data_IF_540971897829
#
_entry.id   IF_540971897829
#
_cell.length_a   1.000
_cell.length_b   1.000
_cell.length_c   1.000
_cell.angle_alpha   90.00
_cell.angle_beta   90.00
_cell.angle_gamma   90.00
#
_symmetry.space_group_name_H-M   'P 1'
#
loop_
_entity.id
_entity.type
_entity.pdbx_description
1 polymer ?
#
# COMPACT_ATOMS: atom_id res chain seq x y z
N UNK A 1 14.32 -1.35 13.03
CA UNK A 1 13.71 -0.21 12.56
C UNK A 1 13.56 0.81 13.57
N UNK A 2 13.31 2.17 13.16
CA UNK A 2 13.06 2.92 14.26
C UNK A 2 11.97 2.84 14.45
N UNK A 3 12.23 3.77 15.75
CA UNK A 3 10.99 3.83 16.65
C UNK A 3 9.60 4.08 16.42
N UNK A 4 9.48 4.84 15.28
CA UNK A 4 8.59 4.81 14.39
C UNK A 4 9.24 4.90 12.91
N UNK A 5 7.66 4.22 12.27
CA UNK A 5 7.70 3.75 10.81
C UNK A 5 7.56 4.49 9.99
N UNK A 6 6.90 6.05 10.75
CA UNK A 6 6.42 7.44 9.60
C UNK A 6 6.54 8.24 10.58
N UNK A 7 7.27 9.62 9.95
CA UNK A 7 7.12 10.84 11.09
C UNK A 7 6.77 11.69 10.00
N UNK A 8 5.90 12.52 10.32
CA UNK A 8 5.62 13.66 9.21
C UNK A 8 5.54 15.07 10.16
N UNK A 9 6.02 15.92 9.29
CA UNK A 9 6.01 17.41 10.73
C UNK A 9 5.39 18.49 9.60
N UNK A 10 4.35 19.42 10.18
CA UNK A 10 4.05 20.60 9.52
C UNK A 10 3.41 20.28 7.88
N UNK A 11 3.28 19.40 7.45
CA UNK A 11 3.50 19.05 6.00
C UNK A 11 1.99 19.79 5.44
N UNK A 12 2.19 20.53 4.52
CA UNK A 12 1.44 21.44 3.44
C UNK A 12 1.60 21.22 2.42
N UNK A 13 0.14 21.01 1.72
CA UNK A 13 0.13 20.64 -0.18
C UNK A 13 -0.74 21.84 -0.48
N UNK A 14 -0.12 22.64 -1.17
CA UNK A 14 -1.07 23.14 -2.16
C UNK A 14 -1.29 23.16 -3.74
N UNK A 15 -2.38 22.61 -4.14
CA UNK A 15 -2.45 22.70 -5.66
C UNK A 15 -3.26 23.85 -6.31
N UNK A 16 -1.72 24.17 -7.41
CA UNK A 16 -1.80 25.42 -8.12
C UNK A 16 -3.09 25.79 -8.65
N UNK A 17 -3.49 24.70 -9.47
CA UNK A 17 -4.71 24.40 -10.48
C UNK A 17 -6.39 24.69 -9.29
N UNK A 18 -6.79 25.93 -9.10
CA UNK A 18 -7.76 26.02 -8.17
C UNK A 18 -7.12 26.98 -6.86
N UNK A 19 -5.91 26.82 -6.77
CA UNK A 19 -5.65 27.30 -5.22
C UNK A 19 -6.22 26.22 -3.68
N UNK A 20 -6.12 25.08 -4.34
CA UNK A 20 -6.64 24.14 -3.18
C UNK A 20 -5.48 23.56 -1.91
N UNK A 21 -5.65 24.01 -1.13
CA UNK A 21 -4.91 23.70 0.21
C UNK A 21 -5.40 22.47 0.54
N UNK A 22 -4.57 21.11 0.36
CA UNK A 22 -5.23 20.00 0.70
C UNK A 22 -4.75 19.27 1.89
N UNK A 23 -3.60 19.90 2.55
CA UNK A 23 -3.05 19.64 3.92
C UNK A 23 -2.47 21.33 3.90
N UNK A 24 -2.86 21.53 5.36
CA UNK A 24 -2.84 22.53 6.03
C UNK A 24 -1.82 22.28 7.07
N UNK A 25 -0.51 22.27 7.18
CA UNK A 25 0.52 22.14 8.80
C UNK A 25 0.22 20.92 9.56
N UNK A 26 -0.12 19.82 8.60
CA UNK A 26 -0.43 18.56 9.35
C UNK A 26 1.21 17.47 9.61
N UNK A 27 0.76 17.13 11.01
CA UNK A 27 1.25 16.12 11.98
C UNK A 27 1.14 15.50 12.06
N UNK A 28 2.10 14.15 11.82
CA UNK A 28 1.90 12.70 12.68
C UNK A 28 3.01 11.72 12.79
N UNK A 29 2.92 10.82 13.58
CA UNK A 29 3.73 9.89 13.80
C UNK A 29 3.22 8.70 13.73
N UNK A 30 3.80 7.99 13.34
CA UNK A 30 3.36 5.95 13.75
C UNK A 30 4.06 5.02 14.24
N UNK A 31 3.86 5.01 14.97
CA UNK A 31 5.30 3.63 15.50
C UNK A 31 5.07 2.21 14.63
N UNK A 32 6.17 1.74 14.82
CA UNK A 32 6.30 0.36 14.25
C UNK A 32 5.64 -0.29 15.06
N UNK A 33 5.17 -1.31 13.70
CA UNK A 33 4.44 -2.62 14.10
C UNK A 33 3.15 -2.77 14.79
N UNK A 34 2.53 -1.28 14.00
CA UNK A 34 0.85 -0.74 14.62
C UNK A 34 0.18 -0.62 13.18
N UNK A 35 -0.86 -1.10 13.40
CA UNK A 35 -2.15 -0.54 12.58
C UNK A 35 -2.30 1.20 12.57
N UNK A 36 -2.22 2.21 12.28
CA UNK A 36 -2.15 3.51 12.25
C UNK A 36 -3.62 4.38 11.53
N UNK A 37 -4.72 4.42 11.73
CA UNK A 37 -5.71 4.70 10.92
C UNK A 37 -5.74 6.40 10.75
N UNK A 38 -6.13 6.61 9.57
CA UNK A 38 -6.26 7.84 9.34
C UNK A 38 -7.46 8.39 8.71
N UNK A 39 -7.87 9.09 9.70
CA UNK A 39 -9.41 9.28 9.68
C UNK A 39 -9.98 11.14 9.47
N UNK A 40 -11.16 11.08 8.65
CA UNK A 40 -11.65 12.00 8.13
C UNK A 40 -12.41 12.31 7.20
N UNK A 41 -13.40 13.02 7.01
CA UNK A 41 -14.45 13.25 6.02
C UNK A 41 -13.54 13.23 4.48
N UNK A 42 -14.39 13.08 2.91
CA UNK A 42 -13.64 12.66 1.72
C UNK A 42 -13.52 14.09 1.55
N UNK A 43 -12.43 14.54 1.08
CA UNK A 43 -11.97 15.72 0.78
C UNK A 43 -10.79 16.25 1.38
N UNK A 44 -10.51 15.28 2.79
CA UNK A 44 -9.75 16.18 4.05
C UNK A 44 -8.40 15.87 3.81
N UNK A 45 -7.85 15.22 2.72
CA UNK A 45 -6.74 15.32 2.25
C UNK A 45 -5.62 13.83 2.67
N UNK A 46 -6.53 12.60 2.70
CA UNK A 46 -6.09 11.63 3.22
C UNK A 46 -5.35 11.07 2.31
N UNK A 47 -6.32 10.86 1.23
CA UNK A 47 -4.91 10.48 0.32
C UNK A 47 -4.04 11.28 -0.54
N UNK A 48 -3.79 12.26 -0.26
CA UNK A 48 -2.83 13.14 -0.27
C UNK A 48 -1.75 12.89 0.23
N UNK A 49 -2.12 12.68 2.21
CA UNK A 49 -1.17 12.54 2.98
C UNK A 49 -0.42 11.12 2.67
N UNK A 50 -1.47 9.90 2.36
CA UNK A 50 -0.74 8.60 1.76
C UNK A 50 0.19 8.67 0.53
N UNK A 51 0.05 9.70 -0.54
CA UNK A 51 0.53 9.79 -1.68
C UNK A 51 1.87 10.80 -1.28
N UNK A 52 1.86 11.41 -0.52
CA UNK A 52 3.22 12.28 -0.13
C UNK A 52 3.70 11.21 0.53
N UNK A 53 3.64 10.82 1.84
CA UNK A 53 4.78 9.54 2.44
C UNK A 53 4.79 8.52 1.82
N UNK A 54 3.98 8.00 0.85
CA UNK A 54 4.55 7.08 -0.25
C UNK A 54 5.15 7.59 -1.56
N UNK A 55 5.75 8.72 -1.55
CA UNK A 55 6.76 9.28 -2.64
C UNK A 55 6.12 9.79 -3.93
N UNK A 56 5.09 9.62 -3.76
CA UNK A 56 4.05 9.76 -5.41
C UNK A 56 4.42 11.21 -5.28
N UNK A 57 3.76 12.08 -4.38
CA UNK A 57 3.82 13.66 -4.67
C UNK A 57 4.57 14.53 -3.80
N UNK A 58 5.10 15.22 -3.79
CA UNK A 58 6.25 15.91 -3.38
C UNK A 58 5.23 16.80 -2.04
N UNK A 59 5.80 17.58 -0.88
CA UNK A 59 5.04 18.40 0.00
C UNK A 59 5.35 19.72 -0.77
N UNK A 60 4.72 20.46 -0.21
CA UNK A 60 4.82 21.81 -0.65
C UNK A 60 5.70 22.65 0.45
N UNK A 61 5.32 22.19 1.64
CA UNK A 61 6.63 22.78 2.80
C UNK A 61 6.06 21.69 3.73
N UNK A 62 7.14 21.55 4.71
CA UNK A 62 7.02 20.38 5.90
C UNK A 62 8.29 19.65 5.43
N UNK A 63 8.09 18.41 6.42
CA UNK A 63 9.49 17.20 6.36
C UNK A 63 8.45 16.23 6.47
N UNK A 64 8.79 14.60 5.67
CA UNK A 64 8.29 13.49 6.45
C UNK A 64 9.71 12.60 6.59
N UNK A 65 9.76 11.78 6.66
CA UNK A 65 10.23 10.67 6.87
C UNK A 65 9.56 9.10 7.21
N UNK A 66 9.86 8.31 5.91
CA UNK A 66 9.32 7.02 6.24
C UNK A 66 10.65 5.53 6.25
N UNK A 67 10.54 5.21 7.01
CA UNK A 67 11.66 3.97 7.34
C UNK A 67 12.77 4.63 7.84
N UNK A 68 12.59 5.57 8.61
CA UNK A 68 13.53 6.87 8.46
C UNK A 68 14.76 7.06 7.12
N UNK A 69 13.78 7.15 6.27
CA UNK A 69 14.19 7.56 4.81
C UNK A 69 13.34 9.05 4.64
N UNK A 70 13.77 10.03 4.10
CA UNK A 70 13.35 10.99 4.19
C UNK A 70 12.72 11.26 2.61
N UNK A 71 11.37 11.72 2.59
CA UNK A 71 10.20 11.17 1.37
C UNK A 71 10.43 12.27 0.21
N UNK A 72 11.60 13.40 0.04
CA UNK A 72 12.14 13.92 -0.81
C UNK A 72 13.29 13.79 -1.26
N UNK A 73 14.05 13.78 -0.36
CA UNK A 73 16.01 13.66 -0.53
C UNK A 73 15.98 11.60 -0.69
N UNK A 74 15.03 10.92 -0.42
CA UNK A 74 15.57 9.90 -0.29
C UNK A 74 14.53 8.73 -0.90
N UNK A 75 13.67 8.99 -2.10
CA UNK A 75 12.55 8.80 -2.58
C UNK A 75 12.57 7.32 -3.03
N UNK A 76 13.59 6.95 -3.21
CA UNK A 76 14.13 5.32 -3.98
C UNK A 76 14.16 4.23 -2.67
N UNK A 77 15.01 4.96 -1.51
CA UNK A 77 14.99 4.20 -0.29
C UNK A 77 13.10 4.17 0.47
N UNK A 78 12.88 4.74 0.42
CA UNK A 78 11.10 4.73 0.89
C UNK A 78 10.22 3.64 -0.01
N UNK A 79 10.94 4.21 -1.32
CA UNK A 79 10.07 2.98 -2.34
C UNK A 79 10.10 1.61 -1.71
N UNK A 80 11.84 1.14 -1.51
CA UNK A 80 12.35 0.02 -0.88
C UNK A 80 11.48 -0.58 0.01
N UNK A 81 11.40 0.33 0.91
CA UNK A 81 10.51 -0.30 2.32
C UNK A 81 9.04 -0.27 1.96
N UNK A 82 8.73 -0.20 1.38
CA UNK A 82 7.19 0.26 1.21
C UNK A 82 5.87 -0.27 0.35
N UNK A 83 4.89 -1.25 0.52
CA UNK A 83 3.82 -1.78 -0.21
C UNK A 83 2.84 -0.38 0.04
N UNK A 84 2.48 -0.47 -1.47
CA UNK A 84 1.25 0.44 -1.45
C UNK A 84 -0.07 -0.17 -2.46
N UNK A 85 -1.27 -0.26 -1.55
CA UNK A 85 -2.39 -0.53 -2.07
C UNK A 85 -3.89 0.33 -1.98
N UNK A 86 -3.84 1.15 -3.39
CA UNK A 86 -4.47 2.66 -4.11
C UNK A 86 -6.12 1.86 -3.91
N UNK A 87 -6.97 3.26 -3.91
CA UNK A 87 -8.15 2.88 -4.29
C UNK A 87 -8.24 2.18 -5.63
N UNK A 88 -7.51 2.23 -6.79
CA UNK A 88 -7.52 1.51 -8.36
C UNK A 88 -6.55 0.43 -7.64
N UNK A 89 -7.16 -0.82 -8.41
CA UNK A 89 -6.23 -2.01 -8.43
C UNK A 89 -5.38 -1.58 -9.26
N UNK A 90 -4.11 -2.36 -8.83
CA UNK A 90 -2.86 -1.68 -9.86
C UNK A 90 -3.04 -2.98 -10.68
N UNK A 91 -3.71 -3.89 -10.29
CA UNK A 91 -3.47 -5.47 -11.18
C UNK A 91 -4.15 -5.35 -12.58
N UNK A 92 -3.45 -6.32 -13.72
CA UNK A 92 -3.97 -5.87 -14.90
C UNK A 92 -4.78 -6.92 -15.28
N UNK A 93 -5.77 -6.38 -15.84
CA UNK A 93 -7.23 -7.42 -16.21
C UNK A 93 -6.95 -8.45 -17.23
N UNK A 94 -6.23 -8.45 -18.23
CA UNK A 94 -4.85 -9.21 -19.24
C UNK A 94 -4.52 -10.21 -18.78
N UNK A 95 -3.89 -10.37 -17.27
CA UNK A 95 -2.82 -11.42 -16.92
C UNK A 95 -3.51 -12.33 -15.69
N UNK A 96 -3.31 -13.03 -15.84
CA UNK A 96 -3.65 -14.02 -14.45
C UNK A 96 -3.86 -13.60 -13.05
N UNK A 97 -3.87 -13.84 -12.00
CA UNK A 97 -3.47 -13.93 -10.22
C UNK A 97 -2.21 -13.80 -10.57
N UNK A 98 -1.44 -15.30 -10.68
CA UNK A 98 -0.14 -15.30 -10.97
C UNK A 98 0.68 -14.64 -11.54
N UNK A 99 0.13 -14.03 -12.89
CA UNK A 99 1.62 -13.79 -13.71
C UNK A 99 1.42 -12.52 -13.08
N UNK A 100 0.24 -11.69 -12.37
CA UNK A 100 0.02 -9.80 -11.78
C UNK A 100 1.20 -10.32 -10.93
N UNK A 101 1.42 -10.95 -9.54
CA UNK A 101 2.33 -11.26 -8.64
C UNK A 101 3.84 -11.41 -9.23
N UNK A 102 3.34 -12.10 -10.14
CA UNK A 102 5.17 -12.01 -10.86
C UNK A 102 5.26 -11.16 -11.82
N UNK A 103 4.45 -10.28 -12.27
CA UNK A 103 4.76 -9.03 -12.87
C UNK A 103 5.62 -8.09 -11.74
N UNK A 104 4.53 -8.02 -11.18
CA UNK A 104 5.37 -6.86 -9.67
C UNK A 104 6.27 -7.29 -9.07
N UNK A 105 6.77 -8.14 -8.61
CA UNK A 105 8.15 -8.62 -8.17
C UNK A 105 9.39 -8.71 -8.89
N UNK A 106 8.75 -8.94 -10.26
CA UNK A 106 9.81 -8.67 -11.29
C UNK A 106 10.64 -7.41 -11.67
N UNK A 107 9.03 -6.31 -11.71
CA UNK A 107 9.73 -4.79 -11.26
C UNK A 107 10.39 -4.15 -10.36
N UNK A 108 10.04 -4.76 -9.15
CA UNK A 108 10.81 -4.76 -7.77
C UNK A 108 12.45 -5.39 -7.92
N UNK A 109 12.89 -5.78 -9.14
CA UNK A 109 13.90 -6.75 -9.51
C UNK A 109 14.63 -7.57 -8.60
N UNK A 110 13.23 -8.47 -7.80
CA UNK A 110 13.33 -9.65 -7.18
C UNK A 110 13.77 -10.75 -8.46
N UNK A 111 14.59 -11.46 -7.29
CA UNK A 111 15.19 -12.76 -8.10
C UNK A 111 13.91 -13.17 -8.68
N UNK A 112 14.18 -13.96 -9.76
CA UNK A 112 12.74 -15.47 -10.07
C UNK A 112 11.98 -16.18 -9.57
N UNK A 113 13.13 -17.30 -9.02
CA UNK A 113 12.80 -18.04 -7.95
C UNK A 113 12.11 -17.49 -6.61
N UNK A 114 12.51 -16.60 -6.16
CA UNK A 114 11.91 -16.26 -5.39
C UNK A 114 10.94 -15.30 -5.48
N UNK A 115 10.81 -14.78 -6.92
CA UNK A 115 9.13 -14.37 -7.22
C UNK A 115 7.95 -15.39 -7.33
N UNK A 116 8.70 -16.42 -7.59
CA UNK A 116 7.70 -17.57 -7.82
C UNK A 116 6.99 -18.37 -6.62
N UNK A 117 8.11 -18.22 -5.87
CA UNK A 117 7.22 -18.70 -4.66
C UNK A 117 6.77 -18.17 -3.85
N UNK A 118 7.40 -16.67 -3.80
CA UNK A 118 6.55 -15.73 -2.93
C UNK A 118 5.12 -15.29 -3.61
N UNK A 119 5.10 -15.63 -4.78
CA UNK A 119 3.95 -15.17 -5.54
C UNK A 119 2.69 -16.60 -5.20
N UNK A 120 3.26 -17.49 -5.44
CA UNK A 120 2.52 -18.74 -4.98
C UNK A 120 1.80 -18.39 -3.51
N UNK A 121 2.52 -18.45 -2.33
CA UNK A 121 2.28 -18.23 -0.68
C UNK A 121 1.40 -17.34 -0.88
N UNK A 122 1.39 -16.27 -1.69
CA UNK A 122 0.40 -14.91 -1.17
C UNK A 122 -0.97 -15.31 -1.80
N UNK A 123 -0.57 -16.27 -3.13
CA UNK A 123 -2.23 -16.17 -3.43
C UNK A 123 -2.91 -17.91 -2.50
N UNK A 124 -2.24 -18.08 -2.08
CA UNK A 124 -2.71 -19.48 -1.06
C UNK A 124 -3.00 -18.02 0.45
N UNK A 125 -2.23 -17.69 1.09
CA UNK A 125 -2.71 -16.86 1.83
C UNK A 125 -3.58 -16.00 1.90
N UNK A 126 -3.97 -15.18 0.61
CA UNK A 126 -4.73 -14.13 0.07
C UNK A 126 -6.48 -15.25 -0.27
N UNK A 127 -6.64 -16.61 -0.29
CA UNK A 127 -7.29 -17.67 -0.77
C UNK A 127 -7.93 -17.30 -2.30
N UNK A 128 -6.52 -17.66 -2.81
CA UNK A 128 -7.21 -17.58 -4.54
C UNK A 128 -6.22 -18.31 -5.20
N UNK A 129 -5.60 -18.98 -4.30
CA UNK A 129 -4.73 -20.26 -5.08
C UNK A 129 -5.82 -21.05 -6.44
N UNK A 130 -7.07 -21.25 -5.93
CA UNK A 130 -7.88 -21.83 -7.22
C UNK A 130 -8.18 -20.98 -8.47
N UNK A 131 -7.84 -19.96 -8.36
CA UNK A 131 -8.25 -18.86 -9.38
C UNK A 131 -6.48 -18.56 -9.78
N UNK A 132 -5.52 -18.90 -9.25
CA UNK A 132 -4.14 -18.37 -9.36
C UNK A 132 -4.04 -18.25 -11.07
N UNK A 133 -4.31 -19.13 -11.60
CA UNK A 133 -4.41 -19.72 -13.60
C UNK A 133 -5.31 -18.54 -13.79
N UNK A 134 -6.65 -18.27 -13.83
CA UNK A 134 -7.62 -17.41 -14.23
C UNK A 134 -7.46 -16.07 -14.58
N UNK A 135 -7.62 -15.78 -15.58
CA UNK A 135 -7.59 -14.13 -15.97
C UNK A 135 -8.21 -12.78 -14.92
N UNK A 136 -7.52 -12.14 -14.59
CA UNK A 136 -7.70 -11.44 -13.45
C UNK A 136 -9.37 -10.17 -13.81
N UNK A 137 -9.90 -10.13 -14.57
CA UNK A 137 -10.75 -9.52 -15.14
C UNK A 137 -12.17 -10.61 -15.08
N UNK A 138 -11.82 -11.51 -14.76
CA UNK A 138 -13.14 -12.96 -14.31
C UNK A 138 -13.13 -13.06 -12.74
N UNK A 139 -12.41 -12.14 -11.85
CA UNK A 139 -12.45 -11.97 -10.36
C UNK A 139 -13.40 -11.04 -10.16
N UNK A 140 -13.77 -11.21 -8.90
CA UNK A 140 -14.90 -10.65 -8.29
C UNK A 140 -14.32 -9.26 -7.85
N UNK A 141 -14.92 -8.04 -7.11
CA UNK A 141 -14.60 -7.27 -6.49
C UNK A 141 -13.36 -7.38 -5.65
N UNK A 142 -13.69 -7.99 -4.75
CA UNK A 142 -13.26 -8.78 -3.58
C UNK A 142 -12.10 -9.76 -3.77
N UNK A 143 -11.85 -10.43 -4.92
CA UNK A 143 -10.48 -11.37 -5.04
C UNK A 143 -9.87 -10.34 -5.97
N UNK A 144 -10.26 -8.86 -6.98
CA UNK A 144 -9.68 -8.26 -7.16
C UNK A 144 -8.69 -7.25 -6.13
N UNK A 145 -9.53 -7.26 -5.35
CA UNK A 145 -9.27 -6.39 -3.83
C UNK A 145 -7.57 -7.26 -2.97
N UNK A 146 -8.10 -8.85 -2.91
CA UNK A 146 -7.04 -8.81 -2.14
C UNK A 146 -5.95 -9.20 -3.21
N UNK A 147 -6.03 -9.37 -4.22
CA UNK A 147 -4.90 -9.98 -5.02
C UNK A 147 -4.15 -8.18 -5.84
N UNK A 148 -4.76 -7.37 -5.43
CA UNK A 148 -4.10 -5.73 -5.26
C UNK A 148 -3.09 -5.83 -3.53
N UNK A 149 -3.61 -6.16 -2.31
CA UNK A 149 -2.98 -6.37 -1.49
C UNK A 149 -1.88 -7.38 -1.89
N UNK A 150 -2.05 -8.46 -1.65
CA UNK A 150 -1.34 -9.54 -2.51
C UNK A 150 0.43 -8.75 -2.92
N UNK A 151 -0.23 -8.16 -4.14
CA UNK A 151 0.60 -7.63 -5.02
C UNK A 151 1.84 -6.33 -4.16
N UNK A 152 0.90 -5.50 -3.75
CA UNK A 152 2.08 -4.96 -2.48
C UNK A 152 2.68 -5.44 -1.36
N UNK A 153 2.59 -6.92 -1.05
CA UNK A 153 3.40 -7.54 -0.52
C UNK A 153 4.39 -8.67 -1.04
N UNK A 154 4.67 -8.57 -2.47
CA UNK A 154 5.61 -9.14 -3.02
C UNK A 154 6.95 -9.22 -2.65
N UNK A 155 7.07 -7.65 -2.10
CA UNK A 155 8.29 -7.42 -1.53
C UNK A 155 9.16 -7.59 -0.49
N UNK A 156 7.89 -7.94 0.29
CA UNK A 156 7.99 -8.39 1.63
C UNK A 156 8.15 -6.68 2.47
N UNK A 157 7.44 -5.89 1.85
CA UNK A 157 7.79 -4.45 2.59
C UNK A 157 7.06 -4.67 3.88
N UNK A 158 8.08 -3.65 4.84
CA UNK A 158 8.18 -3.47 6.27
C UNK A 158 7.04 -2.53 6.94
N UNK A 159 6.58 -1.91 5.79
CA UNK A 159 5.71 -0.82 5.87
C UNK A 159 4.78 -0.92 4.80
N UNK A 160 2.97 -1.20 4.93
CA UNK A 160 1.87 -1.32 4.29
C UNK A 160 1.39 -0.10 4.19
N UNK A 161 1.05 1.10 2.96
CA UNK A 161 0.18 1.91 2.78
C UNK A 161 -1.14 1.56 2.15
N UNK A 162 -2.22 1.63 2.53
CA UNK A 162 -3.51 1.20 2.39
C UNK A 162 -4.74 2.42 1.92
N UNK A 163 -5.22 3.07 0.69
CA UNK A 163 -5.63 3.84 0.83
C UNK A 163 -7.50 3.15 0.70
N UNK A 164 -7.84 3.46 1.64
CA UNK A 164 -9.33 2.93 1.68
C UNK A 164 -9.93 1.54 1.02
N UNK A 165 -8.88 0.37 1.71
CA UNK A 165 -9.19 -0.78 1.21
C UNK A 165 -10.18 -1.66 1.02
N UNK A 166 -11.08 -1.16 2.23
CA UNK A 166 -12.43 -1.57 2.18
C UNK A 166 -13.57 -1.17 1.35
N UNK A 167 -13.60 -0.30 1.08
CA UNK A 167 -14.41 0.36 -0.45
C UNK A 167 -14.83 -0.38 -1.03
N UNK A 168 -16.10 -0.26 -1.38
CA UNK A 168 -16.96 -1.28 -2.43
C UNK A 168 -16.75 -2.58 -2.00
N UNK A 169 -16.54 -3.22 -0.76
CA UNK A 169 -16.26 -4.66 -0.53
C UNK A 169 -17.77 -5.13 0.55
N UNK A 170 -18.27 -6.09 0.20
CA UNK A 170 -19.30 -6.88 0.44
C UNK A 170 -18.84 -6.99 2.50
N UNK A 171 -19.80 -7.37 3.61
CA UNK A 171 -19.33 -7.44 4.69
C UNK A 171 -18.35 -8.63 5.41
N UNK A 172 -19.23 -10.03 4.01
CA UNK A 172 -17.69 -11.04 4.62
C UNK A 172 -16.33 -11.14 3.61
N UNK A 173 -16.17 -10.18 2.64
CA UNK A 173 -14.81 -9.75 1.75
C UNK A 173 -13.95 -8.71 2.91
N UNK A 174 -14.39 -7.92 3.40
CA UNK A 174 -14.03 -6.65 4.83
C UNK A 174 -13.64 -7.41 5.96
N UNK A 175 -14.16 -8.43 6.43
CA UNK A 175 -14.03 -9.44 7.67
C UNK A 175 -12.45 -9.58 7.10
N UNK A 176 -12.80 -10.38 5.77
CA UNK A 176 -11.78 -11.52 5.56
C UNK A 176 -10.61 -10.55 5.11
N UNK A 177 -10.02 -9.00 4.45
CA UNK A 177 -9.24 -8.55 4.84
C UNK A 177 -8.78 -8.10 5.85
N UNK A 178 -9.68 -7.80 6.50
CA UNK A 178 -9.07 -6.94 7.94
C UNK A 178 -8.02 -8.20 8.67
N UNK A 179 -8.56 -9.71 8.53
CA UNK A 179 -8.09 -10.71 9.39
C UNK A 179 -6.41 -10.43 8.77
N UNK A 180 -6.21 -10.68 7.29
CA UNK A 180 -5.15 -10.78 7.02
C UNK A 180 -4.53 -9.11 7.01
N UNK A 181 -4.85 -8.05 7.19
CA UNK A 181 -4.21 -7.29 7.74
C UNK A 181 -3.35 -7.06 9.24
N UNK A 182 -4.29 -7.58 9.95
CA UNK A 182 -4.51 -8.14 11.51
C UNK A 182 -3.08 -9.43 11.45
N UNK A 183 -3.00 -10.22 10.88
CA UNK A 183 -1.85 -11.09 10.55
C UNK A 183 -0.50 -10.69 10.20
N UNK A 184 -0.60 -9.76 8.83
CA UNK A 184 0.71 -9.13 8.71
C UNK A 184 1.41 -8.02 9.92
N UNK A 185 0.14 -7.54 10.80
CA UNK A 185 0.86 -6.61 12.00
C UNK A 185 1.52 -7.40 12.94
N UNK A 186 0.99 -8.62 13.45
CA UNK A 186 1.49 -9.77 13.69
C UNK A 186 2.97 -10.42 13.59
N UNK A 187 3.04 -10.15 12.25
CA UNK A 187 4.20 -10.54 11.53
C UNK A 187 5.39 -9.69 11.71
N UNK A 188 5.24 -8.27 12.07
CA UNK A 188 5.77 -6.65 11.81
C UNK A 188 5.59 -5.75 11.43
N UNK A 189 5.30 -5.85 10.31
CA UNK A 189 4.45 -4.68 9.04
C UNK A 189 4.32 -3.97 9.75
N UNK A 190 4.05 -2.37 9.55
CA UNK A 190 3.26 -1.22 10.05
C UNK A 190 2.45 -0.72 8.99
#
# INVERSE_FOLDING_TARGET
>A
MPDYAVEATNIVRTFAAGNVRALDGVSLQVPTGQVFGLLGPNGSGKTTMVRILSTILSPSSGSATVAGFDVVKQPNQVRRHIGLAGQNATVDENLTGFENLRMVGLLNHLNKPYVVAKSQQLLEDFGLADAANRITKTYSGGMRRRLDLAAALVASPPILFLDEPTTGLDPQSRQDLWAIIERLVEGGTT
#
